data_IF_102444670448
#
_entry.id   IF_102444670448
#
_cell.length_a   1.000
_cell.length_b   1.000
_cell.length_c   1.000
_cell.angle_alpha   90.00
_cell.angle_beta   90.00
_cell.angle_gamma   90.00
#
_symmetry.space_group_name_H-M   'P 1'
#
loop_
_entity.id
_entity.type
_entity.pdbx_description
1 polymer ?
#
# COMPACT_ATOMS: atom_id res chain seq x y z
N UNK A 1 -5.58 -2.42 28.44
CA UNK A 1 -6.24 -3.17 28.73
C UNK A 1 -5.73 -4.78 28.07
N UNK A 2 -6.05 -5.73 28.71
CA UNK A 2 -5.96 -6.87 28.29
C UNK A 2 -6.66 -7.16 27.06
N UNK A 3 -6.20 -8.25 26.02
CA UNK A 3 -7.06 -8.78 24.80
C UNK A 3 -8.53 -9.34 25.06
N UNK A 4 -8.57 -9.97 26.23
CA UNK A 4 -10.33 -10.01 26.67
C UNK A 4 -10.73 -8.95 27.25
N UNK A 5 -10.44 -8.16 28.17
CA UNK A 5 -11.16 -7.19 28.42
C UNK A 5 -11.67 -5.86 27.00
N UNK A 6 -10.30 -5.54 26.02
CA UNK A 6 -11.00 -5.20 24.81
C UNK A 6 -12.25 -5.92 24.20
N UNK A 7 -12.27 -7.21 23.93
CA UNK A 7 -13.11 -7.71 23.26
C UNK A 7 -14.47 -7.76 24.34
N UNK A 8 -14.50 -7.97 25.36
CA UNK A 8 -15.74 -7.46 26.29
C UNK A 8 -16.95 -6.10 25.53
N UNK A 9 -15.70 -5.10 25.46
CA UNK A 9 -16.23 -3.93 25.58
C UNK A 9 -16.38 -3.61 23.82
N UNK A 10 -15.62 -4.12 22.68
CA UNK A 10 -15.91 -3.68 21.48
C UNK A 10 -16.67 -4.75 20.51
N UNK A 11 -16.47 -6.46 21.19
CA UNK A 11 -16.96 -7.31 20.41
C UNK A 11 -15.97 -7.25 19.06
N UNK A 12 -14.75 -6.56 19.13
CA UNK A 12 -14.26 -7.15 18.33
C UNK A 12 -13.11 -8.75 18.13
N UNK A 13 -13.74 -9.32 17.72
CA UNK A 13 -12.96 -10.44 17.31
C UNK A 13 -11.56 -10.61 17.73
N UNK A 14 -10.80 -11.17 19.20
CA UNK A 14 -9.90 -11.26 19.63
C UNK A 14 -8.69 -11.81 18.59
N UNK A 15 -8.63 -11.92 17.16
CA UNK A 15 -8.31 -12.74 16.05
C UNK A 15 -7.51 -11.63 15.94
N UNK A 16 -8.69 -9.92 16.17
CA UNK A 16 -7.99 -8.76 15.42
C UNK A 16 -7.27 -7.88 16.33
N UNK A 17 -7.78 -7.80 17.12
CA UNK A 17 -7.36 -7.16 18.69
C UNK A 17 -5.62 -7.85 19.05
N UNK A 18 -5.46 -9.39 18.81
CA UNK A 18 -3.80 -9.73 18.76
C UNK A 18 -3.26 -8.90 17.37
N UNK A 19 -4.06 -9.10 16.81
CA UNK A 19 -3.00 -8.00 15.35
C UNK A 19 -2.70 -6.79 15.58
N UNK A 20 -3.71 -6.06 16.19
CA UNK A 20 -3.15 -4.95 16.65
C UNK A 20 -2.14 -4.48 17.68
N UNK A 21 -2.52 -5.53 18.54
CA UNK A 21 -1.30 -5.95 19.76
C UNK A 21 0.08 -6.04 19.03
N UNK A 22 0.01 -7.21 18.24
CA UNK A 22 1.70 -7.21 17.11
C UNK A 22 2.07 -5.78 16.54
N UNK A 23 1.01 -4.74 16.17
CA UNK A 23 1.18 -3.30 15.67
C UNK A 23 2.06 -2.75 16.49
N UNK A 24 1.09 -2.74 17.82
CA UNK A 24 1.68 -1.52 18.57
C UNK A 24 2.82 -2.36 19.74
N UNK A 25 2.90 -3.73 19.89
CA UNK A 25 4.75 -4.67 20.48
C UNK A 25 5.75 -3.80 19.92
N UNK A 26 5.29 -4.04 18.12
CA UNK A 26 6.29 -3.81 17.34
C UNK A 26 6.75 -1.93 17.20
N UNK A 27 5.76 -1.10 17.37
CA UNK A 27 6.21 0.03 17.30
C UNK A 27 6.75 0.34 18.87
N UNK A 28 6.87 -0.18 19.61
CA UNK A 28 7.49 -0.22 21.07
C UNK A 28 9.52 -0.66 20.74
N UNK A 29 9.05 -1.36 20.24
CA UNK A 29 10.58 -2.02 19.55
C UNK A 29 11.21 -1.08 19.02
N UNK A 30 10.64 -0.45 17.93
CA UNK A 30 11.10 0.42 17.18
C UNK A 30 11.90 1.61 18.10
N UNK A 31 10.47 2.31 19.25
CA UNK A 31 11.07 3.24 19.36
C UNK A 31 12.66 3.03 20.79
N UNK A 32 12.55 1.95 21.08
CA UNK A 32 13.85 1.45 21.78
C UNK A 32 14.70 1.50 21.21
N UNK A 33 14.34 1.02 19.88
CA UNK A 33 15.39 1.03 18.69
C UNK A 33 16.21 2.59 18.37
N UNK A 34 17.77 2.56 19.05
CA UNK A 34 18.46 4.04 18.49
C UNK A 34 18.49 3.84 16.94
N UNK A 35 18.29 4.91 16.23
CA UNK A 35 18.34 5.62 14.86
C UNK A 35 19.33 5.43 14.17
N UNK A 36 20.50 5.23 14.88
CA UNK A 36 21.47 5.02 14.24
C UNK A 36 22.27 3.35 13.99
N UNK A 37 21.33 2.49 15.14
CA UNK A 37 21.31 1.24 14.84
C UNK A 37 20.41 0.07 14.63
N UNK A 38 19.11 0.90 13.40
CA UNK A 38 18.39 -0.15 12.80
C UNK A 38 18.69 -0.67 11.86
N UNK A 39 18.40 -1.87 12.20
CA UNK A 39 18.78 -3.51 11.39
C UNK A 39 17.83 -3.52 9.79
N UNK A 40 18.77 -4.03 9.08
CA UNK A 40 17.86 -4.36 7.61
C UNK A 40 16.97 -5.60 8.00
N UNK A 41 16.53 -6.39 8.94
CA UNK A 41 15.92 -6.86 9.47
C UNK A 41 14.71 -6.60 10.49
N UNK A 42 15.05 -5.50 11.01
CA UNK A 42 13.99 -4.70 11.82
C UNK A 42 13.20 -4.10 10.65
N UNK A 43 13.75 -3.06 9.85
CA UNK A 43 13.01 -2.42 8.91
C UNK A 43 12.71 -3.56 7.89
N UNK A 44 12.80 -4.48 7.12
CA UNK A 44 12.05 -5.31 6.37
C UNK A 44 11.12 -6.12 7.21
N UNK A 45 11.27 -6.09 8.20
CA UNK A 45 9.66 -6.80 9.43
C UNK A 45 9.06 -5.24 9.93
N UNK A 46 9.43 -4.51 10.05
CA UNK A 46 8.08 -3.16 9.98
C UNK A 46 7.61 -3.24 8.54
N UNK A 47 8.41 -3.32 7.47
CA UNK A 47 7.69 -2.93 5.83
C UNK A 47 6.48 -3.72 5.75
N UNK A 48 6.69 -5.09 6.32
CA UNK A 48 5.88 -6.50 6.11
C UNK A 48 4.79 -6.26 6.76
N UNK A 49 4.83 -6.00 8.32
CA UNK A 49 3.67 -5.63 8.77
C UNK A 49 3.08 -4.18 8.38
N UNK A 50 3.27 -3.50 7.70
CA UNK A 50 2.20 -2.08 7.31
C UNK A 50 2.93 -0.99 7.89
N UNK A 51 4.11 -0.84 8.24
CA UNK A 51 4.70 0.10 8.55
C UNK A 51 5.16 1.64 7.30
N UNK A 52 4.34 2.31 7.38
CA UNK A 52 4.96 3.44 6.76
C UNK A 52 6.64 4.31 7.07
N UNK A 53 7.13 5.01 6.08
CA UNK A 53 8.62 5.80 6.37
C UNK A 53 8.11 6.45 7.28
N UNK A 54 7.22 7.01 7.35
CA UNK A 54 6.51 8.33 7.95
C UNK A 54 6.89 7.52 9.54
N UNK A 55 5.55 6.68 10.05
CA UNK A 55 5.65 6.27 11.12
C UNK A 55 7.26 5.50 11.94
N UNK A 56 7.90 4.76 10.86
CA UNK A 56 8.99 4.61 11.42
C UNK A 56 10.23 5.57 11.72
N UNK A 57 10.17 6.74 10.66
CA UNK A 57 11.00 7.89 11.52
C UNK A 57 10.65 8.44 12.63
N UNK A 58 8.85 8.71 12.74
CA UNK A 58 8.54 9.87 14.08
C UNK A 58 8.71 8.45 15.27
N UNK A 59 8.80 7.14 15.35
CA UNK A 59 9.42 6.05 16.46
C UNK A 59 11.07 6.55 16.48
N UNK A 60 11.68 5.82 15.38
CA UNK A 60 13.22 6.65 15.63
C UNK A 60 13.94 7.51 16.08
N UNK A 61 12.66 8.64 15.75
CA UNK A 61 13.09 10.38 15.97
C UNK A 61 14.27 10.74 14.77
N UNK A 62 13.75 10.19 13.91
CA UNK A 62 14.36 10.51 12.03
C UNK A 62 13.46 11.23 11.65
N UNK A 63 13.76 11.42 10.05
CA UNK A 63 13.34 11.90 9.52
C UNK A 63 12.78 11.09 7.88
N UNK A 64 11.66 11.21 7.59
CA UNK A 64 10.59 10.26 6.63
C UNK A 64 11.65 10.26 6.01
N UNK A 65 12.32 10.65 4.81
CA UNK A 65 13.59 11.03 3.75
C UNK A 65 14.51 10.28 4.65
N UNK A 66 14.89 10.04 5.42
CA UNK A 66 16.52 9.27 5.97
C UNK A 66 16.00 7.87 6.14
N UNK A 67 14.50 7.54 6.72
CA UNK A 67 14.00 6.12 6.38
C UNK A 67 13.96 5.57 5.28
N UNK A 68 13.73 6.43 4.47
CA UNK A 68 13.47 6.19 3.13
C UNK A 68 14.86 5.55 2.13
N UNK A 69 15.30 6.52 2.89
CA UNK A 69 16.99 6.55 1.98
C UNK A 69 17.67 5.15 2.47
N UNK A 70 17.85 5.18 3.91
CA UNK A 70 18.01 3.76 4.47
C UNK A 70 17.42 2.74 3.35
N UNK A 71 15.98 2.63 3.25
CA UNK A 71 15.22 1.08 3.25
C UNK A 71 16.05 1.25 1.82
N UNK A 72 15.88 2.16 0.83
CA UNK A 72 16.51 1.92 -0.43
C UNK A 72 18.12 1.61 -0.71
N UNK A 73 19.01 1.81 0.42
CA UNK A 73 20.40 1.48 0.76
C UNK A 73 20.11 -0.34 1.03
N UNK A 74 19.03 -0.74 1.54
CA UNK A 74 19.15 -1.88 1.94
C UNK A 74 17.86 -2.40 1.08
N UNK A 75 18.00 -2.09 0.10
CA UNK A 75 17.11 -2.92 -1.05
C UNK A 75 15.61 -3.32 -0.99
N UNK A 76 15.03 -2.43 0.61
CA UNK A 76 13.63 -2.81 0.58
C UNK A 76 12.94 -2.45 0.13
N UNK A 77 12.34 -2.57 -1.41
CA UNK A 77 11.44 -2.35 -2.16
C UNK A 77 9.90 -2.94 -2.10
N UNK A 78 9.12 -2.51 -2.28
CA UNK A 78 7.77 -3.40 -1.81
C UNK A 78 7.43 -4.04 -3.92
N UNK A 79 7.09 -5.15 -4.21
CA UNK A 79 6.77 -6.00 -5.24
C UNK A 79 5.41 -5.75 -5.23
N UNK A 80 5.34 -5.54 -6.43
CA UNK A 80 3.81 -5.51 -8.08
C UNK A 80 3.59 -6.70 -7.88
N UNK A 81 2.08 -7.04 -7.40
CA UNK A 81 1.30 -8.36 -7.26
C UNK A 81 -0.24 -7.94 -8.14
N UNK A 82 -0.17 -9.64 -9.43
CA UNK A 82 -2.02 -9.26 -10.04
C UNK A 82 -2.92 -9.69 -9.01
N UNK A 83 -3.85 -9.21 -9.39
CA UNK A 83 -5.27 -10.09 -8.57
C UNK A 83 -5.68 -10.84 -9.37
N UNK A 84 -5.75 -12.33 -9.57
CA UNK A 84 -6.23 -13.35 -10.63
C UNK A 84 -6.91 -14.27 -10.42
N UNK A 85 -7.79 -13.63 -9.13
CA UNK A 85 -8.78 -14.38 -8.66
C UNK A 85 -8.66 -16.05 -8.22
N UNK A 86 -7.61 -16.43 -8.76
CA UNK A 86 -7.00 -18.02 -8.29
C UNK A 86 -6.14 -18.24 -7.74
N UNK A 87 -5.34 -17.51 -7.06
CA UNK A 87 -4.34 -17.42 -6.34
C UNK A 87 -3.21 -18.36 -7.19
N UNK A 88 -2.57 -17.81 -8.50
CA UNK A 88 -1.71 -17.90 -9.74
C UNK A 88 -2.30 -19.35 -9.92
N UNK A 89 -3.01 -20.08 -9.63
CA UNK A 89 -3.55 -21.38 -10.78
C UNK A 89 -3.21 -21.00 -12.26
N UNK A 90 -3.89 -19.57 -12.69
CA UNK A 90 -3.88 -19.47 -14.35
C UNK A 90 -3.37 -18.20 -14.00
N UNK A 91 -2.92 -17.98 -15.38
CA UNK A 91 -1.68 -16.22 -15.59
C UNK A 91 -3.15 -15.73 -15.90
N UNK A 92 -3.27 -14.52 -15.48
CA UNK A 92 -3.70 -13.25 -15.62
C UNK A 92 -4.28 -12.49 -16.68
N UNK A 93 -5.14 -12.40 -17.36
CA UNK A 93 -5.13 -11.70 -18.67
C UNK A 93 -5.19 -10.19 -18.46
N UNK A 94 -5.17 -9.43 -17.19
CA UNK A 94 -5.56 -8.23 -16.64
C UNK A 94 -4.53 -7.86 -16.05
N UNK A 95 -4.03 -6.76 -15.61
CA UNK A 95 -3.19 -5.89 -14.93
C UNK A 95 -3.89 -5.02 -13.77
N UNK A 96 -4.63 -5.47 -12.90
CA UNK A 96 -5.72 -5.30 -11.79
C UNK A 96 -4.02 -5.52 -10.37
N UNK A 97 -3.69 -4.35 -10.07
CA UNK A 97 -2.37 -4.85 -8.97
C UNK A 97 -2.68 -4.38 -7.70
N UNK A 98 -1.54 -4.78 -6.76
CA UNK A 98 -1.49 -4.45 -5.51
C UNK A 98 -0.01 -4.74 -5.09
N UNK A 99 0.73 -3.50 -4.11
CA UNK A 99 1.88 -3.69 -3.88
C UNK A 99 1.78 -4.27 -2.31
N UNK A 100 2.96 -5.40 -2.17
CA UNK A 100 3.17 -5.93 -1.07
C UNK A 100 5.01 -6.00 -0.83
N UNK A 101 5.54 -5.85 0.22
CA UNK A 101 6.64 -6.04 1.08
C UNK A 101 6.57 -7.79 1.42
N UNK A 102 5.71 -8.41 1.18
CA UNK A 102 5.58 -9.79 1.49
C UNK A 102 5.87 -10.87 0.01
N UNK A 103 6.72 -10.67 -0.78
CA UNK A 103 6.68 -10.66 -2.02
C UNK A 103 8.59 -10.82 -2.19
N UNK A 104 8.77 -11.87 -3.19
CA UNK A 104 10.12 -11.83 -3.45
C UNK A 104 10.38 -11.44 -5.05
N UNK A 105 9.43 -11.23 -5.82
CA UNK A 105 9.68 -10.79 -6.95
C UNK A 105 8.40 -10.05 -7.58
N UNK A 106 7.94 -9.58 -8.79
CA UNK A 106 6.98 -8.67 -9.20
C UNK A 106 6.08 -9.94 -10.38
N UNK A 107 5.12 -9.45 -10.42
CA UNK A 107 4.41 -10.46 -11.55
C UNK A 107 4.39 -10.00 -13.27
N UNK A 108 4.81 -8.88 -13.21
CA UNK A 108 4.98 -8.02 -14.50
C UNK A 108 6.06 -7.48 -14.54
N UNK A 109 6.70 -7.30 -16.24
CA UNK A 109 7.69 -6.43 -16.25
C UNK A 109 7.26 -4.75 -16.62
N UNK A 110 8.25 -3.95 -16.77
CA UNK A 110 8.30 -2.26 -16.36
C UNK A 110 8.99 -1.76 -17.83
N UNK A 111 8.46 -2.00 -18.89
CA UNK A 111 8.95 -1.52 -19.74
C UNK A 111 9.01 0.19 -19.79
N UNK A 112 8.49 0.84 -19.13
CA UNK A 112 8.67 2.22 -19.25
C UNK A 112 6.93 2.89 -20.16
N UNK A 113 7.40 4.34 -20.16
CA UNK A 113 6.43 5.29 -21.00
C UNK A 113 4.79 5.17 -20.75
N UNK A 114 5.04 5.38 -19.50
CA UNK A 114 3.20 5.36 -19.06
C UNK A 114 2.85 6.18 -18.54
N UNK A 115 1.64 6.66 -19.04
CA UNK A 115 1.15 8.21 -17.93
C UNK A 115 -0.02 7.66 -16.78
N UNK A 116 0.87 8.46 -15.51
CA UNK A 116 0.19 8.23 -14.60
C UNK A 116 -0.84 9.04 -14.28
N UNK A 117 -2.11 8.26 -13.68
CA UNK A 117 -3.38 9.26 -13.35
C UNK A 117 -3.61 8.90 -11.75
N UNK A 118 -3.91 10.12 -11.08
CA UNK A 118 -3.77 9.70 -9.55
C UNK A 118 -5.38 9.88 -9.25
N UNK A 119 -6.49 9.30 -8.73
CA UNK A 119 -6.92 9.01 -8.50
C UNK A 119 -7.83 10.17 -7.20
N UNK A 120 -8.90 10.32 -6.94
CA UNK A 120 -9.27 11.36 -6.01
C UNK A 120 -9.26 10.58 -4.03
N UNK A 121 -9.22 9.33 -3.97
CA UNK A 121 -9.35 8.39 -3.46
C UNK A 121 -10.93 8.29 -2.66
N UNK A 122 -11.33 8.44 -1.41
CA UNK A 122 -12.72 8.16 -0.55
C UNK A 122 -13.40 9.46 -0.83
N UNK A 123 -14.61 9.12 -0.79
CA UNK A 123 -15.40 10.30 -1.13
C UNK A 123 -16.16 10.85 0.37
N UNK A 124 -16.19 12.23 0.36
CA UNK A 124 -16.21 13.20 1.40
C UNK A 124 -16.41 14.42 1.41
N UNK A 125 -17.24 15.55 2.00
CA UNK A 125 -18.19 16.50 1.68
C UNK A 125 -17.37 17.48 0.99
N UNK A 126 -17.57 17.93 -0.47
CA UNK A 126 -16.58 18.32 -1.30
C UNK A 126 -15.90 17.83 -2.05
N UNK A 127 -15.50 16.59 -1.93
CA UNK A 127 -15.00 15.82 -2.78
C UNK A 127 -15.61 14.10 -2.90
N UNK A 128 -17.00 14.32 -4.12
CA UNK A 128 -17.53 13.45 -4.46
C UNK A 128 -17.62 12.68 -6.42
N UNK A 129 -18.57 11.94 -6.72
CA UNK A 129 -18.02 11.41 -8.00
C UNK A 129 -17.68 12.54 -9.00
N UNK A 130 -17.44 13.42 -9.14
CA UNK A 130 -17.75 14.85 -9.59
C UNK A 130 -15.68 14.70 -10.38
N UNK A 131 -14.77 13.75 -9.68
CA UNK A 131 -13.29 13.57 -9.25
C UNK A 131 -13.34 12.47 -10.21
N UNK A 132 -13.98 11.92 -10.04
CA UNK A 132 -13.85 10.23 -10.84
C UNK A 132 -14.19 10.13 -12.26
N UNK A 133 -15.79 10.94 -12.14
CA UNK A 133 -15.73 11.51 -13.87
C UNK A 133 -14.70 11.65 -14.64
N UNK A 134 -13.74 12.99 -13.93
CA UNK A 134 -13.00 13.85 -14.29
C UNK A 134 -11.62 12.81 -14.93
N UNK A 135 -11.23 11.57 -13.91
CA UNK A 135 -10.35 10.96 -14.02
C UNK A 135 -10.62 9.47 -15.50
N UNK A 136 -11.98 9.50 -15.17
CA UNK A 136 -12.51 8.45 -16.18
C UNK A 136 -12.43 9.14 -17.58
N UNK A 137 -12.64 10.61 -17.54
CA UNK A 137 -12.47 11.24 -18.93
C UNK A 137 -11.27 11.23 -19.04
N UNK A 138 -10.25 11.61 -17.97
CA UNK A 138 -8.46 11.70 -18.96
C UNK A 138 -8.08 10.84 -19.67
N UNK A 139 -8.55 9.35 -18.31
CA UNK A 139 -8.60 8.01 -19.19
C UNK A 139 -8.27 6.96 -20.46
N UNK A 140 -10.06 7.94 -20.71
CA UNK A 140 -10.13 7.72 -22.04
C UNK A 140 -9.47 8.47 -23.35
N UNK A 141 -8.95 10.04 -22.92
CA UNK A 141 -8.51 10.49 -23.96
C UNK A 141 -7.41 10.03 -24.11
N UNK A 142 -5.96 10.03 -22.94
CA UNK A 142 -5.23 9.37 -23.41
C UNK A 142 -5.01 7.68 -24.01
N UNK A 143 -6.19 6.93 -23.55
CA UNK A 143 -6.18 5.52 -24.44
C UNK A 143 -6.78 6.26 -26.01
N UNK A 144 -7.38 7.20 -26.35
CA UNK A 144 -7.98 7.98 -27.79
C UNK A 144 -6.28 8.29 -28.39
N UNK A 145 -5.79 9.00 -27.51
CA UNK A 145 -3.93 9.54 -28.22
C UNK A 145 -3.10 8.03 -27.94
N UNK A 146 -3.55 6.85 -28.00
CA UNK A 146 -3.10 5.46 -27.98
C UNK A 146 -1.41 5.70 -26.74
N UNK A 147 -1.76 6.62 -25.90
CA UNK A 147 -0.51 6.69 -24.55
C UNK A 147 -1.11 5.17 -23.70
N UNK A 148 -0.29 4.87 -23.31
CA UNK A 148 -0.41 3.63 -22.12
C UNK A 148 -0.67 4.32 -20.88
N UNK A 149 -1.53 4.15 -19.95
CA UNK A 149 -2.05 4.21 -18.80
C UNK A 149 -1.72 3.96 -17.65
N UNK A 150 -1.35 4.26 -16.42
CA UNK A 150 -1.46 3.67 -14.57
C UNK A 150 -2.61 4.27 -14.03
N UNK A 151 -3.34 3.62 -13.33
CA UNK A 151 -4.50 4.19 -12.77
C UNK A 151 -4.44 4.02 -11.25
N UNK A 152 -3.86 5.10 -10.50
CA UNK A 152 -3.79 4.94 -8.90
C UNK A 152 -4.83 5.31 -8.20
N UNK A 153 -5.73 4.33 -7.13
CA UNK A 153 -6.82 5.26 -6.78
C UNK A 153 -7.14 3.76 -5.63
N UNK A 154 -7.85 4.22 -4.35
CA UNK A 154 -7.97 3.04 -3.51
C UNK A 154 -9.42 3.24 -2.87
N UNK A 155 -10.67 4.39 -4.07
CA UNK A 155 -11.90 3.70 -3.64
C UNK A 155 -12.21 2.81 -4.33
N UNK A 156 -13.11 2.16 -3.31
CA UNK A 156 -13.36 0.47 -4.07
C UNK A 156 -14.84 1.12 -4.80
N UNK A 157 -15.60 1.93 -4.44
CA UNK A 157 -17.18 2.51 -4.92
C UNK A 157 -16.61 3.23 -6.79
N UNK A 158 -15.26 3.49 -6.85
CA UNK A 158 -15.05 4.10 -8.42
C UNK A 158 -15.19 3.19 -9.27
N UNK A 159 -15.80 4.05 -10.70
CA UNK A 159 -15.31 3.65 -11.75
C UNK A 159 -13.98 3.76 -12.43
N UNK A 160 -13.50 4.35 -11.72
CA UNK A 160 -11.77 4.42 -12.45
C UNK A 160 -10.74 3.25 -11.80
N UNK A 161 -11.34 2.29 -10.65
CA UNK A 161 -11.17 1.45 -10.12
C UNK A 161 -11.16 0.06 -11.27
N UNK A 162 -12.04 0.43 -11.94
CA UNK A 162 -12.79 -0.80 -13.06
C UNK A 162 -11.01 -1.03 -14.33
N UNK A 163 -10.72 -2.09 -14.10
CA UNK A 163 -9.51 -2.46 -14.98
C UNK A 163 -9.56 -2.63 -16.20
N UNK A 164 -10.96 -2.54 -16.66
CA UNK A 164 -11.64 -2.54 -18.09
C UNK A 164 -11.36 -1.05 -18.62
N UNK A 165 -11.37 -0.05 -18.32
CA UNK A 165 -10.87 1.23 -18.32
C UNK A 165 -9.55 1.69 -18.54
N UNK A 166 -8.20 1.23 -18.26
CA UNK A 166 -6.74 1.25 -17.98
C UNK A 166 -6.64 0.64 -18.78
#
# INVERSE_FOLDING_TARGET
>A
YSVEKLYELTNIDKWFLDKFKNIIEYYKTLEATDSTSISSDILKKAKRIGFSDKQIADAIKSTEVAVRKLREEFQITPFVKQIDTVAAEWPASTNYLYLTYNGISHDLEFPGDFTMVLGSGVYRIGSSVEFDWCAVGCLRELRNQGKSTIMVNYNPETVSTDYDMS
#
